data_IF_230620838963
#
_entry.id   IF_230620838963
#
_cell.length_a   1.000
_cell.length_b   1.000
_cell.length_c   1.000
_cell.angle_alpha   90.00
_cell.angle_beta   90.00
_cell.angle_gamma   90.00
#
_symmetry.space_group_name_H-M   'P 1'
#
loop_
_entity.id
_entity.type
_entity.pdbx_description
1 polymer ?
#
# COMPACT_ATOMS: atom_id res chain seq x y z
N UNK A 1 4.59 17.34 25.11
CA UNK A 1 3.91 16.47 24.24
C UNK A 1 4.66 15.53 23.52
N UNK A 2 4.21 14.36 22.70
CA UNK A 2 4.78 13.51 22.91
C UNK A 2 5.87 13.59 21.53
N UNK A 3 6.77 13.39 20.94
CA UNK A 3 7.32 13.05 19.74
C UNK A 3 7.30 11.74 20.15
N UNK A 4 7.01 10.94 19.16
CA UNK A 4 7.21 9.53 19.18
C UNK A 4 8.06 9.23 17.42
N UNK A 5 9.88 8.53 18.00
CA UNK A 5 10.16 8.25 16.66
C UNK A 5 10.84 9.38 15.91
N UNK A 6 10.98 10.99 16.54
CA UNK A 6 11.17 12.11 15.88
C UNK A 6 9.96 12.75 15.04
N UNK A 7 9.03 12.11 15.05
CA UNK A 7 7.53 12.83 14.43
C UNK A 7 6.77 13.72 15.25
N UNK A 8 6.83 14.72 15.17
CA UNK A 8 5.73 15.51 15.86
C UNK A 8 4.39 15.20 15.39
N UNK A 9 3.68 14.89 16.83
CA UNK A 9 2.41 14.24 16.67
C UNK A 9 1.84 15.94 16.29
N UNK A 10 2.21 16.65 16.25
CA UNK A 10 1.25 17.99 16.09
C UNK A 10 1.26 18.29 14.99
N UNK A 11 1.89 17.73 13.69
CA UNK A 11 1.86 17.80 12.49
C UNK A 11 1.12 16.53 11.77
N UNK A 12 -0.08 16.18 12.81
CA UNK A 12 -1.15 14.63 12.29
C UNK A 12 -1.94 16.16 12.47
N UNK A 13 -2.59 16.73 11.35
CA UNK A 13 -4.09 17.43 11.77
C UNK A 13 -4.99 17.09 10.42
N UNK A 14 -6.20 16.73 10.74
CA UNK A 14 -7.31 16.63 10.08
C UNK A 14 -7.04 17.69 8.92
N UNK A 15 -6.81 18.83 8.86
CA UNK A 15 -7.03 20.11 7.89
C UNK A 15 -5.67 19.38 6.71
N UNK A 16 -5.07 18.42 6.71
CA UNK A 16 -3.65 18.03 5.94
C UNK A 16 -4.79 17.47 4.84
N UNK A 17 -5.34 16.74 5.14
CA UNK A 17 -6.56 15.92 4.50
C UNK A 17 -7.18 17.07 3.22
N UNK A 18 -7.37 17.96 3.63
CA UNK A 18 -8.03 18.69 2.61
C UNK A 18 -7.12 19.12 1.53
N UNK A 19 -7.96 19.15 0.06
CA UNK A 19 -7.34 19.27 -1.01
C UNK A 19 -6.74 19.89 -1.49
N UNK A 20 -6.67 20.79 -1.21
CA UNK A 20 -5.52 21.84 -1.09
C UNK A 20 -4.13 21.57 -0.44
N UNK A 21 -3.76 20.90 0.29
CA UNK A 21 -2.83 20.34 0.80
C UNK A 21 -2.37 19.17 0.08
N UNK A 22 -3.19 18.08 -0.38
CA UNK A 22 -2.87 16.65 -1.18
C UNK A 22 -2.52 17.41 -2.21
N UNK A 23 -3.31 17.86 -2.75
CA UNK A 23 -2.81 18.54 -4.12
C UNK A 23 -1.90 19.83 -4.60
N UNK A 24 -0.93 20.15 -3.28
CA UNK A 24 0.18 20.80 -3.67
C UNK A 24 1.55 20.33 -4.41
N UNK A 25 1.43 20.95 -5.70
CA UNK A 25 2.79 20.84 -6.32
C UNK A 25 4.24 21.08 -4.90
N UNK A 26 4.41 21.84 -4.00
CA UNK A 26 5.55 22.36 -3.14
C UNK A 26 6.32 20.65 -2.78
N UNK A 27 5.39 19.59 -3.25
CA UNK A 27 6.88 18.75 -2.63
C UNK A 27 7.12 17.42 -4.02
N UNK A 28 7.87 17.21 -4.57
CA UNK A 28 7.94 15.95 -5.67
C UNK A 28 7.15 14.83 -5.77
N UNK A 29 6.52 15.29 -7.12
CA UNK A 29 5.68 13.85 -7.26
C UNK A 29 4.13 13.35 -6.44
N UNK A 30 4.27 14.49 -5.07
CA UNK A 30 3.27 14.32 -4.65
C UNK A 30 1.99 13.58 -4.98
N UNK A 31 1.04 14.40 -6.20
CA UNK A 31 -0.31 13.83 -6.00
C UNK A 31 -0.36 12.68 -7.19
N UNK A 32 0.78 12.63 -7.70
CA UNK A 32 1.39 11.12 -8.95
C UNK A 32 1.44 9.95 -7.44
N UNK A 33 2.40 10.12 -6.54
CA UNK A 33 2.31 8.82 -5.29
C UNK A 33 0.98 8.83 -4.92
N UNK A 34 -0.03 9.86 -4.24
CA UNK A 34 -1.17 9.76 -3.83
C UNK A 34 -2.38 8.78 -4.57
N UNK A 35 -2.33 9.02 -5.78
CA UNK A 35 -3.07 8.63 -6.82
C UNK A 35 -2.72 7.30 -6.90
N UNK A 36 -1.60 7.22 -7.18
CA UNK A 36 -0.92 5.57 -7.23
C UNK A 36 -1.21 4.94 -6.32
N UNK A 37 -0.62 5.32 -5.28
CA UNK A 37 -0.72 4.30 -3.93
C UNK A 37 -2.33 3.92 -3.77
N UNK A 38 -3.46 4.94 -3.80
CA UNK A 38 -4.00 4.61 -3.47
C UNK A 38 -5.11 3.98 -4.41
N UNK A 39 -4.59 3.48 -5.96
CA UNK A 39 -5.30 2.87 -6.61
C UNK A 39 -5.10 1.65 -6.48
N UNK A 40 -3.53 1.52 -6.36
CA UNK A 40 -3.26 0.02 -5.76
C UNK A 40 -3.73 -0.63 -4.22
N UNK A 41 -3.89 0.31 -3.40
CA UNK A 41 -4.59 -0.03 -2.32
C UNK A 41 -6.15 -0.74 -2.98
N UNK A 42 -7.25 0.47 -2.99
CA UNK A 42 -8.26 0.36 -3.15
C UNK A 42 -8.95 -1.49 -4.36
N UNK A 43 -7.87 -1.07 -5.42
CA UNK A 43 -7.62 -2.42 -6.08
C UNK A 43 -7.81 -3.66 -5.44
N UNK A 44 -6.73 -3.61 -4.66
CA UNK A 44 -6.25 -4.82 -3.92
C UNK A 44 -7.40 -4.83 -2.79
N UNK A 45 -7.50 -4.50 -2.15
CA UNK A 45 -8.96 -4.23 -1.06
C UNK A 45 -10.55 -4.63 -1.88
N UNK A 46 -10.67 -4.20 -2.86
CA UNK A 46 -11.88 -5.08 -3.66
C UNK A 46 -11.73 -6.28 -3.76
N UNK A 47 -10.49 -6.40 -4.56
CA UNK A 47 -10.57 -7.71 -5.05
C UNK A 47 -10.51 -8.86 -3.48
N UNK A 48 -10.16 -8.47 -2.53
CA UNK A 48 -10.14 -9.36 -1.18
C UNK A 48 -11.18 -8.76 -0.58
N UNK A 49 -12.24 -8.79 -0.97
CA UNK A 49 -13.52 -8.14 -0.40
C UNK A 49 -14.34 -8.56 -1.24
N UNK A 50 -14.18 -9.13 -2.45
CA UNK A 50 -15.31 -9.86 -3.80
C UNK A 50 -14.88 -11.30 -3.21
N UNK A 51 -13.61 -11.55 -3.19
CA UNK A 51 -12.94 -13.48 -2.88
C UNK A 51 -13.43 -13.82 -1.70
N UNK A 52 -13.24 -12.63 -0.42
CA UNK A 52 -14.21 -13.13 0.58
C UNK A 52 -15.29 -13.22 1.13
N UNK A 53 -16.61 -12.07 -0.31
CA UNK A 53 -17.79 -12.84 -0.25
C UNK A 53 -17.74 -14.14 -0.68
N UNK A 54 -17.24 -14.59 -1.98
CA UNK A 54 -16.74 -15.78 -2.50
C UNK A 54 -16.83 -16.85 -1.62
N UNK A 55 -15.88 -16.68 -0.80
CA UNK A 55 -15.30 -17.51 0.26
C UNK A 55 -16.40 -18.07 1.63
N UNK A 56 -17.09 -16.65 1.83
CA UNK A 56 -18.31 -16.97 2.62
C UNK A 56 -19.43 -17.63 1.93
N UNK A 57 -19.64 -18.07 0.91
CA UNK A 57 -20.71 -18.88 -0.29
C UNK A 57 -20.26 -20.21 0.07
N UNK A 58 -18.66 -20.21 -0.14
CA UNK A 58 -18.65 -21.69 -0.25
C UNK A 58 -18.43 -22.22 1.07
N UNK A 59 -17.81 -21.71 2.11
CA UNK A 59 -17.81 -21.94 3.45
C UNK A 59 -19.23 -22.23 4.49
N UNK A 60 -20.54 -21.48 3.60
CA UNK A 60 -21.55 -21.83 3.88
C UNK A 60 -22.30 -22.80 3.69
N UNK A 61 -22.04 -23.12 2.14
CA UNK A 61 -22.37 -24.39 1.33
C UNK A 61 -22.21 -25.55 2.08
N UNK A 62 -20.71 -25.27 2.00
CA UNK A 62 -19.91 -27.10 2.81
C UNK A 62 -20.77 -27.15 4.02
N UNK A 63 -20.71 -26.09 5.04
CA UNK A 63 -21.71 -26.12 6.26
C UNK A 63 -23.06 -26.69 6.22
N UNK A 64 -23.88 -26.18 4.84
CA UNK A 64 -24.83 -25.94 4.63
C UNK A 64 -25.17 -27.59 4.55
N UNK A 65 -24.67 -28.32 3.28
CA UNK A 65 -23.90 -29.88 3.15
C UNK A 65 -23.98 -31.01 4.72
N UNK A 66 -23.24 -30.26 4.78
CA UNK A 66 -22.50 -31.17 6.03
C UNK A 66 -23.98 -31.34 7.19
N UNK A 67 -24.42 -29.99 7.77
CA UNK A 67 -25.73 -30.21 8.56
C UNK A 67 -26.85 -30.88 7.88
N UNK A 68 -27.09 -31.15 6.56
CA UNK A 68 -28.38 -32.44 5.65
C UNK A 68 -27.50 -33.81 6.14
N UNK A 69 -26.36 -34.05 5.67
CA UNK A 69 -25.44 -35.46 5.71
C UNK A 69 -24.37 -35.37 6.22
N UNK A 70 -24.24 -35.78 7.41
CA UNK A 70 -22.98 -36.26 8.08
C UNK A 70 -21.60 -36.69 7.11
N UNK A 71 -22.40 -37.87 6.56
CA UNK A 71 -21.71 -38.44 5.78
C UNK A 71 -21.24 -37.32 4.07
N UNK A 72 -21.63 -36.81 3.89
CA UNK A 72 -21.27 -35.70 2.43
C UNK A 72 -20.51 -35.03 2.85
N UNK A 73 -19.48 -34.58 2.40
CA UNK A 73 -18.64 -33.77 2.39
C UNK A 73 -18.42 -32.79 0.88
N UNK A 74 -18.55 -31.09 1.11
CA UNK A 74 -17.87 -30.57 0.28
C UNK A 74 -16.40 -30.16 0.10
N UNK A 75 -15.65 -30.25 -0.59
CA UNK A 75 -14.02 -30.15 -0.88
C UNK A 75 -13.91 -28.72 -1.69
N UNK A 76 -13.61 -27.83 -0.84
CA UNK A 76 -13.65 -26.45 -1.10
C UNK A 76 -11.94 -25.57 -1.37
N UNK A 77 -11.24 -26.63 -0.17
CA UNK A 77 -9.86 -26.63 0.05
C UNK A 77 -9.00 -25.46 -0.78
N UNK A 78 -8.96 -25.59 -1.82
CA UNK A 78 -8.30 -24.93 -3.19
C UNK A 78 -8.33 -23.73 -2.77
N UNK A 79 -9.83 -23.37 -2.99
CA UNK A 79 -10.49 -22.09 -3.19
C UNK A 79 -10.55 -21.05 -1.79
N UNK A 80 -10.43 -22.06 -0.63
CA UNK A 80 -9.97 -21.43 0.62
C UNK A 80 -8.89 -21.18 1.10
N UNK A 81 -7.90 -21.66 0.43
CA UNK A 81 -6.44 -21.86 0.61
C UNK A 81 -6.27 -20.45 0.07
N UNK A 82 -6.64 -20.27 -1.87
CA UNK A 82 -5.98 -19.14 -2.45
C UNK A 82 -6.43 -17.67 -1.89
N UNK A 83 -8.27 -17.75 -1.71
CA UNK A 83 -8.65 -15.91 -1.01
C UNK A 83 -8.00 -15.94 0.47
N UNK A 84 -7.94 -16.98 1.26
CA UNK A 84 -7.18 -16.57 2.67
C UNK A 84 -5.98 -15.73 2.29
N UNK A 85 -4.96 -16.58 1.12
CA UNK A 85 -3.60 -15.45 0.97
C UNK A 85 -4.01 -14.37 0.05
N UNK A 86 -5.15 -14.04 -0.86
CA UNK A 86 -5.49 -13.29 -1.58
C UNK A 86 -5.82 -12.08 -0.29
N UNK A 87 -6.77 -12.34 0.91
CA UNK A 87 -6.62 -11.11 2.12
C UNK A 87 -5.27 -10.99 2.80
N UNK A 88 -4.17 -11.78 2.93
CA UNK A 88 -3.46 -11.57 3.73
C UNK A 88 -2.72 -10.80 2.42
N UNK A 89 -2.76 -10.98 1.11
CA UNK A 89 -1.66 -9.47 0.18
C UNK A 89 -2.47 -8.31 0.32
N UNK A 90 -3.28 -8.80 0.05
CA UNK A 90 -4.58 -7.20 0.21
C UNK A 90 -3.80 -6.55 1.22
N UNK A 91 -4.42 -6.89 2.65
CA UNK A 91 -4.05 -6.34 3.84
C UNK A 91 -2.63 -5.70 3.78
N UNK A 92 -1.77 -6.36 3.63
CA UNK A 92 -0.14 -6.59 3.24
C UNK A 92 -0.02 -5.59 2.60
N UNK A 93 -0.36 -5.13 1.49
CA UNK A 93 -0.52 -4.19 0.25
C UNK A 93 -0.61 -2.44 1.26
N UNK A 94 -2.12 -2.71 1.22
CA UNK A 94 -2.56 -1.76 1.94
C UNK A 94 -1.92 -1.00 3.22
N UNK A 95 -1.49 -1.79 4.19
CA UNK A 95 -0.25 -1.67 5.28
C UNK A 95 0.62 -1.00 4.41
N UNK A 96 1.53 -1.07 3.81
CA UNK A 96 2.93 -0.74 3.33
C UNK A 96 2.20 0.46 2.56
N UNK A 97 1.83 0.22 1.52
CA UNK A 97 1.54 1.86 0.78
C UNK A 97 0.23 3.11 1.50
N UNK A 98 -0.35 2.28 2.20
CA UNK A 98 -1.36 3.01 3.59
C UNK A 98 -0.42 4.09 4.42
N UNK A 99 0.35 3.21 4.65
CA UNK A 99 1.53 3.66 5.88
C UNK A 99 2.56 4.84 5.21
N UNK A 100 2.75 4.66 3.53
CA UNK A 100 3.70 5.57 3.05
C UNK A 100 3.05 6.51 2.44
N UNK A 101 1.68 6.55 2.53
CA UNK A 101 1.01 7.56 1.72
C UNK A 101 0.73 8.65 2.69
N UNK A 102 0.12 8.02 4.71
CA UNK A 102 0.13 8.82 5.26
C UNK A 102 1.50 9.53 5.97
N UNK A 103 2.54 8.92 5.98
CA UNK A 103 3.96 9.45 6.54
C UNK A 103 3.92 10.42 5.34
N UNK A 104 4.09 10.32 3.95
CA UNK A 104 3.85 11.54 3.09
C UNK A 104 2.64 12.75 3.10
N UNK A 105 2.07 12.34 3.71
CA UNK A 105 1.04 13.05 4.05
C UNK A 105 1.42 14.12 5.10
N UNK A 106 1.49 13.89 6.37
CA UNK A 106 1.59 13.88 7.44
C UNK A 106 3.09 14.59 7.79
N UNK A 107 4.17 14.21 7.42
CA UNK A 107 5.46 14.38 7.64
C UNK A 107 6.29 14.50 6.57
N UNK A 108 5.97 15.40 5.33
CA UNK A 108 6.43 15.45 3.98
C UNK A 108 8.22 15.47 4.80
N UNK A 109 8.52 16.28 5.58
CA UNK A 109 10.24 16.81 5.72
C UNK A 109 10.88 15.75 6.80
N UNK A 110 10.50 14.66 6.85
CA UNK A 110 11.00 13.83 7.57
C UNK A 110 11.93 13.11 7.71
N UNK A 111 13.11 12.85 8.22
CA UNK A 111 14.13 12.42 7.97
C UNK A 111 14.40 11.31 8.56
N UNK A 112 14.23 10.24 7.38
CA UNK A 112 14.20 8.67 7.56
C UNK A 112 15.48 8.35 7.76
N UNK A 113 15.84 7.10 8.60
CA UNK A 113 17.48 6.28 8.71
C UNK A 113 17.17 5.60 7.49
N UNK A 114 18.43 5.27 7.47
CA UNK A 114 18.69 4.49 6.42
C UNK A 114 18.30 3.10 6.63
N UNK A 115 17.85 2.32 7.98
CA UNK A 115 17.34 1.12 8.10
C UNK A 115 15.97 1.53 7.93
N UNK A 116 15.55 2.11 7.97
CA UNK A 116 13.72 2.68 7.32
C UNK A 116 13.90 2.47 6.16
N UNK A 117 14.57 3.22 5.32
CA UNK A 117 14.91 3.34 4.17
C UNK A 117 14.90 2.11 3.54
N UNK A 118 15.68 1.15 3.85
CA UNK A 118 16.10 -0.64 3.59
C UNK A 118 14.94 -1.14 3.47
N UNK A 119 14.04 -1.11 4.97
CA UNK A 119 12.32 -2.05 5.30
C UNK A 119 11.36 -1.45 4.41
N UNK A 120 11.39 -0.33 3.99
CA UNK A 120 10.82 0.06 2.78
C UNK A 120 10.72 0.01 1.30
N UNK A 121 11.97 -0.75 1.22
CA UNK A 121 12.73 -1.19 -0.32
C UNK A 121 11.80 -2.68 -0.25
N UNK A 122 12.95 -3.50 0.83
CA UNK A 122 12.05 -5.04 1.22
C UNK A 122 10.83 -4.78 1.16
N UNK A 123 10.28 -4.41 1.96
CA UNK A 123 9.16 -4.15 2.42
C UNK A 123 7.93 -4.41 0.92
N UNK A 124 8.32 -3.64 0.17
CA UNK A 124 7.83 -3.05 -1.12
C UNK A 124 7.80 -4.19 -2.36
N UNK A 125 9.54 -4.53 -2.43
CA UNK A 125 9.61 -5.82 -3.17
C UNK A 125 8.79 -7.20 -2.76
N UNK A 126 8.50 -7.39 -1.29
CA UNK A 126 7.91 -8.53 -1.09
C UNK A 126 6.68 -8.18 -1.60
N UNK A 127 5.84 -7.05 -1.25
CA UNK A 127 4.35 -6.39 -1.17
C UNK A 127 4.28 -7.16 -3.52
N UNK A 128 5.25 -6.65 -4.05
CA UNK A 128 4.96 -7.02 -5.78
C UNK A 128 5.29 -8.63 -5.89
N UNK A 129 6.24 -9.07 -5.04
CA UNK A 129 6.39 -10.59 -5.27
C UNK A 129 4.92 -11.37 -4.88
N UNK A 130 4.51 -10.70 -3.60
CA UNK A 130 3.23 -11.62 -3.08
C UNK A 130 1.72 -11.37 -4.06
N UNK A 131 1.76 -10.07 -4.42
CA UNK A 131 1.11 -9.59 -5.03
C UNK A 131 1.13 -10.49 -6.60
N UNK A 132 2.12 -10.43 -7.30
CA UNK A 132 2.23 -11.71 -8.58
C UNK A 132 1.93 -12.97 -8.34
N UNK A 133 2.56 -13.59 -6.86
CA UNK A 133 2.40 -14.76 -6.83
C UNK A 133 0.95 -15.15 -6.42
N UNK A 134 -0.38 -14.16 -5.98
CA UNK A 134 -1.26 -13.95 -5.85
C UNK A 134 -2.05 -14.01 -7.29
N UNK A 135 -2.01 -12.92 -8.08
CA UNK A 135 -2.44 -12.78 -9.10
C UNK A 135 -2.17 -14.50 -9.78
N UNK A 136 -1.68 -14.77 -9.67
CA UNK A 136 -0.98 -16.28 -10.61
C UNK A 136 -1.72 -17.09 -10.34
N UNK A 137 -1.42 -17.45 -9.08
CA UNK A 137 -2.59 -19.02 -8.03
C UNK A 137 -3.74 -18.67 -8.18
N UNK A 138 -3.87 -17.34 -8.01
CA UNK A 138 -5.72 -17.20 -8.10
C UNK A 138 -6.36 -17.36 -8.88
N UNK A 139 -5.55 -16.77 -10.27
CA UNK A 139 -6.28 -17.24 -11.76
C UNK A 139 -5.99 -18.72 -11.95
N UNK A 140 -5.26 -19.22 -11.57
CA UNK A 140 -5.18 -20.75 -11.48
C UNK A 140 -6.24 -21.65 -10.98
N UNK A 141 -6.34 -21.39 -9.42
CA UNK A 141 -7.52 -21.97 -9.19
C UNK A 141 -8.45 -21.41 -9.95
N UNK A 142 -8.54 -20.34 -9.68
CA UNK A 142 -10.41 -19.69 -10.38
C UNK A 142 -10.40 -20.52 -11.46
N UNK A 143 -9.63 -20.20 -12.51
CA UNK A 143 -9.85 -20.71 -13.61
C UNK A 143 -9.98 -22.27 -14.09
N UNK A 144 -9.38 -22.79 -13.26
CA UNK A 144 -8.76 -24.33 -13.56
C UNK A 144 -9.73 -25.37 -12.33
N UNK A 145 -9.46 -25.09 -10.94
CA UNK A 145 -9.96 -25.60 -10.07
C UNK A 145 -11.78 -25.58 -10.08
N UNK A 146 -12.08 -26.93 -8.95
CA UNK A 146 -13.58 -26.84 -9.40
C UNK A 146 -13.68 -27.74 -7.83
N UNK A 147 -14.71 -27.14 -6.75
CA UNK A 147 -15.06 -28.00 -5.55
C UNK A 147 -16.27 -29.22 -6.34
N UNK A 148 -15.44 -30.21 -5.16
CA UNK A 148 -16.21 -31.31 -5.34
C UNK A 148 -16.82 -31.85 -4.25
N UNK A 149 -18.14 -33.10 -4.18
CA UNK A 149 -18.64 -33.36 -3.32
C UNK A 149 -18.29 -35.35 -3.21
N UNK A 150 -18.17 -35.59 -1.79
CA UNK A 150 -17.99 -36.86 -1.71
C UNK A 150 -18.79 -37.58 -0.51
N UNK A 151 -19.10 -39.05 -0.85
CA UNK A 151 -20.57 -39.25 -0.26
C UNK A 151 -21.68 -39.44 -0.48
N UNK A 152 -22.12 -39.06 -1.42
CA UNK A 152 -23.33 -39.13 -2.12
C UNK A 152 -23.15 -39.68 -4.13
N UNK A 153 -24.39 -39.85 -4.43
CA UNK A 153 -24.56 -39.80 -5.73
C UNK A 153 -25.11 -38.49 -6.52
N UNK A 154 -24.70 -39.09 -7.98
CA UNK A 154 -24.94 -37.42 -8.10
C UNK A 154 -25.93 -36.82 -8.56
N UNK A 155 -27.29 -37.33 -8.63
CA UNK A 155 -28.83 -36.70 -8.13
C UNK A 155 -29.02 -36.38 -7.03
N UNK A 156 -28.73 -37.08 -5.45
CA UNK A 156 -28.44 -36.58 -4.00
C UNK A 156 -27.88 -35.00 -4.20
N UNK A 157 -26.26 -35.25 -4.75
CA UNK A 157 -25.23 -34.14 -5.09
C UNK A 157 -26.11 -33.00 -5.34
N UNK A 158 -26.76 -33.00 -6.68
CA UNK A 158 -27.67 -32.20 -7.42
C UNK A 158 -28.71 -31.52 -6.66
N UNK A 159 -29.71 -32.56 -5.44
CA UNK A 159 -30.60 -32.11 -4.94
C UNK A 159 -30.19 -31.20 -3.56
N UNK A 160 -29.28 -31.80 -3.07
CA UNK A 160 -28.64 -30.52 -1.76
C UNK A 160 -27.82 -29.38 -2.44
N UNK A 161 -26.87 -29.53 -3.12
CA UNK A 161 -26.71 -28.13 -3.79
C UNK A 161 -27.95 -27.19 -4.39
N UNK A 162 -29.02 -27.51 -5.02
CA UNK A 162 -30.02 -26.74 -5.36
C UNK A 162 -30.74 -26.49 -3.84
N UNK A 163 -30.73 -26.95 -3.06
CA UNK A 163 -31.40 -26.63 -1.83
C UNK A 163 -30.78 -25.73 -1.00
N UNK A 164 -29.47 -25.13 -1.52
CA UNK A 164 -28.68 -23.90 -1.36
C UNK A 164 -28.87 -23.16 -1.74
N UNK A 165 -29.69 -22.05 -1.24
CA UNK A 165 -29.86 -20.86 -1.68
C UNK A 165 -29.69 -19.69 -1.05
N UNK A 166 -28.44 -19.13 -0.95
CA UNK A 166 -27.77 -17.98 -0.09
C UNK A 166 -27.09 -16.78 -1.13
N UNK A 167 -27.85 -16.76 -1.72
CA UNK A 167 -27.48 -15.55 -3.07
C UNK A 167 -27.00 -15.73 -3.90
N UNK A 168 -27.71 -16.51 -5.61
CA UNK A 168 -27.58 -16.80 -6.24
C UNK A 168 -26.90 -18.87 -6.02
N UNK A 169 -26.86 -19.21 -7.49
CA UNK A 169 -26.41 -20.75 -7.23
C UNK A 169 -24.92 -20.58 -7.20
N UNK A 170 -24.05 -20.99 -5.62
CA UNK A 170 -22.68 -21.23 -6.13
C UNK A 170 -22.15 -22.06 -6.45
N UNK A 171 -21.65 -21.87 -7.73
CA UNK A 171 -20.96 -23.18 -8.37
C UNK A 171 -19.62 -23.83 -8.02
N UNK A 172 -20.33 -25.15 -7.76
CA UNK A 172 -18.75 -26.48 -8.24
C UNK A 172 -17.76 -25.85 -8.96
N UNK A 173 -17.62 -24.82 -9.69
CA UNK A 173 -16.60 -24.84 -10.87
C UNK A 173 -16.55 -23.09 -10.65
N UNK A 174 -15.33 -23.03 -10.12
CA UNK A 174 -15.02 -21.47 -9.68
C UNK A 174 -15.22 -20.84 -10.61
N UNK A 175 -14.88 -20.91 -11.74
CA UNK A 175 -15.03 -19.60 -12.82
C UNK A 175 -16.42 -19.34 -13.03
N UNK A 176 -17.05 -20.37 -12.92
CA UNK A 176 -18.70 -19.71 -12.96
C UNK A 176 -19.62 -18.53 -11.49
N UNK A 177 -18.40 -18.84 -10.77
CA UNK A 177 -19.09 -17.32 -9.77
C UNK A 177 -18.45 -16.43 -9.81
N UNK A 178 -18.90 -15.33 -10.52
CA UNK A 178 -19.01 -14.14 -10.59
C UNK A 178 -18.47 -13.13 -9.17
N UNK A 179 -18.64 -13.18 -8.59
CA UNK A 179 -17.56 -12.57 -7.52
C UNK A 179 -16.10 -13.40 -7.17
N UNK A 180 -15.88 -14.74 -7.15
CA UNK A 180 -14.55 -14.90 -7.81
C UNK A 180 -13.67 -14.48 -8.98
N UNK A 181 -14.68 -14.26 -10.26
CA UNK A 181 -14.08 -14.12 -11.34
C UNK A 181 -13.16 -12.18 -11.24
N UNK A 182 -14.56 -11.69 -10.55
CA UNK A 182 -14.27 -9.81 -10.21
C UNK A 182 -13.52 -10.06 -9.55
N UNK A 183 -12.68 -10.69 -8.06
CA UNK A 183 -12.14 -10.45 -7.31
C UNK A 183 -10.27 -10.60 -8.54
N UNK A 184 -10.23 -11.90 -8.80
CA UNK A 184 -9.12 -11.99 -9.97
C UNK A 184 -9.04 -10.71 -10.95
N UNK A 185 -10.09 -10.43 -11.76
CA UNK A 185 -10.12 -9.38 -12.73
C UNK A 185 -9.22 -7.61 -11.35
N UNK A 186 -9.75 -7.24 -10.99
CA UNK A 186 -9.08 -6.21 -9.93
C UNK A 186 -8.51 -6.30 -9.32
N UNK A 187 -7.88 -7.79 -9.12
CA UNK A 187 -6.29 -8.27 -8.51
C UNK A 187 -5.02 -7.73 -9.77
N UNK A 188 -5.10 -7.89 -10.78
CA UNK A 188 -4.10 -7.70 -11.98
C UNK A 188 -4.03 -6.38 -11.67
N UNK A 189 -5.06 -5.65 -12.23
CA UNK A 189 -4.53 -3.78 -12.38
C UNK A 189 -3.72 -3.29 -10.51
N UNK A 190 -4.41 -4.11 -9.78
CA UNK A 190 -3.68 -3.83 -8.22
C UNK A 190 -2.60 -4.38 -8.13
N UNK A 191 -1.95 -5.46 -8.53
CA UNK A 191 -0.49 -6.02 -8.82
C UNK A 191 0.37 -5.09 -9.61
N UNK A 192 -0.18 -4.40 -10.62
CA UNK A 192 0.39 -3.87 -11.68
C UNK A 192 0.53 -2.36 -10.85
N UNK A 193 -0.38 -1.69 -9.81
CA UNK A 193 -0.30 -0.97 -9.79
C UNK A 193 0.96 -0.68 -8.22
N UNK A 194 0.66 -1.97 -7.92
CA UNK A 194 1.64 -2.49 -6.67
C UNK A 194 3.08 -2.33 -6.64
N UNK A 195 3.49 -2.72 -8.60
CA UNK A 195 4.68 -2.54 -9.15
C UNK A 195 5.13 -0.91 -9.40
N UNK A 196 4.40 0.23 -9.68
CA UNK A 196 4.60 1.13 -10.12
C UNK A 196 4.48 1.97 -8.42
N UNK A 197 3.51 1.55 -7.45
CA UNK A 197 4.05 2.33 -6.03
C UNK A 197 4.87 1.89 -5.69
N UNK A 198 5.93 0.88 -6.05
CA UNK A 198 7.21 0.30 -5.71
C UNK A 198 8.46 1.45 -6.04
N UNK A 199 8.11 1.66 -7.68
CA UNK A 199 9.22 1.97 -8.38
C UNK A 199 9.00 3.71 -7.98
N UNK A 200 7.65 4.41 -7.65
CA UNK A 200 7.56 5.27 -7.03
C UNK A 200 8.42 5.77 -5.50
N UNK A 201 8.11 4.78 -5.09
CA UNK A 201 8.63 4.71 -3.64
C UNK A 201 10.39 5.25 -3.80
N UNK A 202 10.86 4.21 -4.62
CA UNK A 202 11.94 3.89 -4.63
C UNK A 202 12.49 5.51 -5.27
N UNK A 203 12.03 6.07 -6.13
CA UNK A 203 12.38 7.17 -7.07
C UNK A 203 12.37 7.76 -5.73
N UNK A 204 11.35 8.59 -4.97
CA UNK A 204 11.28 9.38 -4.00
C UNK A 204 12.12 9.29 -2.69
N UNK A 205 12.68 7.98 -2.36
CA UNK A 205 13.59 8.08 -1.66
C UNK A 205 14.88 8.53 -2.04
N UNK A 206 14.81 8.19 -3.31
CA UNK A 206 16.39 8.29 -4.17
C UNK A 206 16.57 9.94 -4.07
N UNK A 207 14.87 10.84 -4.52
CA UNK A 207 15.13 12.02 -4.25
C UNK A 207 15.30 12.79 -3.53
N UNK A 208 14.92 12.13 -2.72
CA UNK A 208 15.10 12.96 -0.68
C UNK A 208 16.20 12.94 -0.58
N UNK A 209 16.90 11.95 -0.57
CA UNK A 209 18.32 11.71 -0.48
C UNK A 209 19.23 12.35 -1.28
N UNK A 210 19.06 12.94 -2.40
CA UNK A 210 19.94 13.60 -3.29
C UNK A 210 19.51 15.36 -3.36
N UNK A 211 18.06 15.83 -2.99
CA UNK A 211 17.76 17.27 -3.07
C UNK A 211 16.67 17.53 -1.82
N UNK A 212 16.78 16.84 -1.26
CA UNK A 212 15.58 17.16 0.09
C UNK A 212 13.71 16.51 -0.18
N UNK A 213 13.17 16.79 0.28
CA UNK A 213 11.57 16.40 0.17
C UNK A 213 11.12 17.18 -0.63
N UNK A 214 11.29 18.90 -1.26
CA UNK A 214 10.95 19.65 -1.70
C UNK A 214 10.99 19.40 -3.37
N UNK A 215 9.82 19.74 -4.12
CA UNK A 215 10.13 20.04 -5.16
C UNK A 215 11.31 20.94 -5.80
N UNK A 216 11.25 20.78 -7.11
CA UNK A 216 12.64 22.07 -7.68
C UNK A 216 12.09 22.99 -7.86
N UNK A 217 10.82 23.04 -8.43
CA UNK A 217 10.04 24.41 -8.52
C UNK A 217 9.92 24.75 -7.44
N UNK A 218 9.61 24.74 -6.27
CA UNK A 218 9.25 25.13 -4.48
C UNK A 218 11.14 25.51 -4.06
N UNK A 219 11.77 24.61 -4.43
CA UNK A 219 12.78 24.87 -4.21
C UNK A 219 13.77 26.19 -4.95
N UNK A 220 13.74 26.28 -5.95
CA UNK A 220 13.97 27.53 -6.89
C UNK A 220 12.92 28.95 -6.43
N UNK A 221 11.61 28.55 -6.38
CA UNK A 221 11.24 29.67 -5.48
C UNK A 221 11.97 30.64 -4.06
N UNK A 222 12.18 28.96 -3.44
CA UNK A 222 12.88 29.46 -2.09
C UNK A 222 14.26 29.61 -1.87
N UNK A 223 15.24 29.40 -3.31
CA UNK A 223 16.28 30.48 -3.19
C UNK A 223 16.03 31.85 -4.03
N UNK A 224 15.25 31.72 -4.61
CA UNK A 224 14.74 33.58 -5.48
C UNK A 224 14.56 34.04 -4.40
N UNK A 225 13.71 33.84 -3.19
CA UNK A 225 13.43 34.45 -2.32
C UNK A 225 14.34 34.66 -1.34
N UNK A 226 15.51 33.73 -0.87
CA UNK A 226 16.50 33.62 -0.70
C UNK A 226 17.73 34.68 -0.92
N UNK A 227 17.79 34.93 -2.07
CA UNK A 227 18.49 35.50 -3.18
C UNK A 227 17.98 37.41 -3.31
N UNK A 228 16.10 37.49 -3.49
CA UNK A 228 16.28 38.80 -3.40
C UNK A 228 16.01 39.52 -2.25
N UNK A 229 16.17 38.76 -0.95
CA UNK A 229 16.50 39.89 0.64
C UNK A 229 18.03 39.37 0.43
N UNK A 230 19.22 38.99 -0.38
CA UNK A 230 20.20 38.76 -0.55
C UNK A 230 20.72 40.28 -1.26
N UNK A 231 19.93 40.30 -2.38
CA UNK A 231 20.00 41.36 -3.43
C UNK A 231 19.77 42.88 -2.62
N UNK A 232 18.82 43.08 -2.37
CA UNK A 232 18.07 44.26 -1.62
C UNK A 232 19.45 45.07 -0.35
N UNK A 233 20.11 44.71 -0.28
CA UNK A 233 21.22 44.72 0.80
C UNK A 233 22.18 45.29 0.45
N UNK A 234 22.41 45.79 -0.93
CA UNK A 234 23.74 46.37 -1.61
C UNK A 234 24.02 48.05 -1.65
N UNK A 235 22.27 48.50 -1.21
CA UNK A 235 22.42 49.89 -1.59
C UNK A 235 22.14 50.84 -0.13
N UNK A 236 23.40 51.05 0.78
CA UNK A 236 23.74 52.06 1.90
C UNK A 236 23.66 51.53 3.03
N UNK A 237 24.67 51.26 3.35
CA UNK A 237 25.59 51.46 4.79
C UNK A 237 27.11 51.27 4.92
N UNK A 238 27.81 52.06 5.38
CA UNK A 238 29.03 52.00 5.48
C UNK A 238 30.11 50.92 6.08
N UNK A 239 31.35 50.19 6.17
CA UNK A 239 31.39 49.35 7.03
C UNK A 239 31.77 49.39 8.15
N UNK A 240 30.78 48.35 9.16
CA UNK A 240 31.05 48.19 10.29
C UNK A 240 32.22 47.18 10.47
N UNK A 241 33.54 47.74 10.94
CA UNK A 241 34.43 46.77 11.27
C UNK A 241 34.00 46.03 12.53
N UNK A 242 34.47 44.65 11.86
CA UNK A 242 34.29 43.19 12.86
C UNK A 242 35.70 43.42 13.69
N UNK A 243 35.49 43.30 15.06
CA UNK A 243 36.20 42.88 15.60
C UNK A 243 37.09 41.50 15.78
N UNK A 244 38.83 41.39 15.59
CA UNK A 244 39.32 40.18 15.83
C UNK A 244 39.08 39.08 16.66
N UNK A 245 38.84 37.91 15.84
CA UNK A 245 38.73 36.29 16.80
C UNK A 245 39.84 36.07 17.25
N UNK A 246 39.97 36.34 18.34
CA UNK A 246 41.38 35.98 19.62
C UNK A 246 41.15 34.41 19.64
N UNK A 247 42.27 33.81 18.70
CA UNK A 247 42.77 32.39 18.85
C UNK A 247 43.40 32.37 20.06
N UNK A 248 42.74 31.15 21.19
CA UNK A 248 43.61 30.50 21.70
C UNK A 248 43.37 28.82 21.69
N UNK A 249 43.98 27.86 21.03
CA UNK A 249 44.45 26.41 20.75
C UNK A 249 44.61 26.42 21.71
N UNK A 250 44.61 25.28 23.14
CA UNK A 250 45.49 24.24 24.09
C UNK A 250 46.47 23.40 22.88
N UNK A 251 47.60 23.54 23.56
CA UNK A 251 48.83 23.09 23.13
C UNK A 251 48.49 21.18 22.90
N UNK A 252 49.38 20.36 22.36
CA UNK A 252 48.90 19.18 22.60
C UNK A 252 50.51 19.06 23.16
N UNK A 253 50.31 17.78 24.46
CA UNK A 253 51.43 17.78 25.14
C UNK A 253 51.62 16.27 25.02
N UNK A 254 53.03 15.73 24.47
CA UNK A 254 53.30 14.50 24.26
C UNK A 254 54.22 14.46 25.25
N UNK A 255 54.75 13.88 26.16
CA UNK A 255 55.70 13.34 26.50
C UNK A 255 55.12 11.83 27.74
#
# INVERSE_FOLDING_TARGET
MAVIWGLDLKEMQWGKFKSGYMWNTMYHNRRTKFIIYQLAMILCVVSESLGTAALSDYVDQQKFVSKLDRNVTVHNNDYVGIASYNIFVGIFVATIFGAAFFFDLFWPERLESRSVKIAWKVCSVFACIAALADALAYTYIVASKSAYVTGTDDESQQKYLSMFKKTGETPLEYKKNGRAVASVVFLWPGMIFTFVSTYLLWHSLAHIDAHGPMSTHARNEKVTDSSSVTSTNLDGAAPVTQPEPTHVKPADSTV
#
